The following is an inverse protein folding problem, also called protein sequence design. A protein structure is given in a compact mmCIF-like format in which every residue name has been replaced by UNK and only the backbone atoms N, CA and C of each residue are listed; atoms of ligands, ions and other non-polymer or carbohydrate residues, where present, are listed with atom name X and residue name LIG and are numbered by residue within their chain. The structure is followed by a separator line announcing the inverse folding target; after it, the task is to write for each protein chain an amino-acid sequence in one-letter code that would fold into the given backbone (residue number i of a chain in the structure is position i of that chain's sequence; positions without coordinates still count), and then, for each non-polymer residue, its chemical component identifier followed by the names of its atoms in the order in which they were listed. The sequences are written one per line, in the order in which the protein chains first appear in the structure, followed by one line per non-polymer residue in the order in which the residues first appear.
data_IF_933893107149
#
_entry.id   IF_933893107149
#
_cell.length_a   1.000
_cell.length_b   1.000
_cell.length_c   1.000
_cell.angle_alpha   90.00
_cell.angle_beta   90.00
_cell.angle_gamma   90.00
#
_symmetry.space_group_name_H-M   'P 1'
#
loop_
_entity.id
_entity.type
_entity.pdbx_description
1 polymer ?
#
# COMPACT_ATOMS: atom_id res chain seq x y z
N UNK A 1 -35.02 -16.35 -2.29
CA UNK A 1 -33.90 -15.68 -2.77
C UNK A 1 -32.64 -16.28 -2.60
N UNK A 2 -31.81 -17.18 -3.74
CA UNK A 2 -30.82 -17.78 -3.25
C UNK A 2 -29.10 -16.49 -3.10
N UNK A 3 -29.52 -16.83 -1.75
CA UNK A 3 -27.82 -15.73 -1.74
C UNK A 3 -26.50 -16.35 -2.12
N UNK A 4 -25.96 -15.49 -3.39
CA UNK A 4 -24.81 -16.10 -3.34
C UNK A 4 -23.71 -15.93 -3.12
N UNK A 5 -23.21 -17.14 -2.70
CA UNK A 5 -21.85 -16.62 -1.98
C UNK A 5 -20.66 -15.42 -2.56
N UNK A 6 -20.19 -14.63 -2.28
CA UNK A 6 -19.40 -13.54 -2.07
C UNK A 6 -18.20 -14.22 -1.53
N UNK A 7 -16.94 -14.65 -2.63
CA UNK A 7 -15.31 -14.87 -2.46
C UNK A 7 -14.80 -13.55 -2.61
N UNK A 8 -14.01 -13.41 -2.02
CA UNK A 8 -12.77 -12.10 -2.05
C UNK A 8 -11.63 -12.45 -1.68
N UNK A 9 -10.80 -12.02 -3.21
CA UNK A 9 -9.60 -11.93 -3.37
C UNK A 9 -8.77 -11.23 -3.58
N UNK A 10 -7.81 -10.54 -2.57
CA UNK A 10 -7.03 -9.32 -2.77
C UNK A 10 -7.78 -7.87 -2.55
N UNK A 11 -8.78 -8.13 -1.47
CA UNK A 11 -9.48 -7.56 -0.96
C UNK A 11 -8.27 -6.52 0.17
N UNK A 12 -8.20 -5.33 0.58
CA UNK A 12 -7.49 -4.45 1.87
C UNK A 12 -8.53 -4.88 2.75
N UNK A 13 -7.88 -4.86 3.68
CA UNK A 13 -8.23 -4.69 5.31
C UNK A 13 -8.99 -3.72 5.59
N UNK A 14 -8.16 -2.93 5.11
CA UNK A 14 -8.23 -1.11 5.32
C UNK A 14 -9.51 -0.90 3.78
N UNK A 15 -10.00 0.15 4.44
CA UNK A 15 -11.42 0.88 3.53
C UNK A 15 -11.27 2.37 4.18
N UNK A 16 -12.12 3.14 3.12
CA UNK A 16 -12.33 4.42 3.70
C UNK A 16 -13.90 4.43 2.66
N UNK A 17 -15.09 5.43 3.54
CA UNK A 17 -16.26 5.59 2.69
C UNK A 17 -15.77 7.17 1.96
N UNK A 18 -16.39 6.74 0.82
CA UNK A 18 -16.22 7.94 0.08
C UNK A 18 -17.39 8.47 0.34
N UNK A 19 -16.74 9.97 0.42
CA UNK A 19 -18.03 11.18 0.40
C UNK A 19 -19.00 11.44 -0.32
N UNK A 20 -19.95 12.08 -0.44
CA UNK A 20 -21.01 12.67 -1.36
C UNK A 20 -20.66 13.30 -2.41
N UNK A 21 -20.55 14.04 -3.28
CA UNK A 21 -20.17 14.22 -5.10
C UNK A 21 -20.35 15.52 -4.78
N UNK A 22 -20.65 16.17 -3.45
CA UNK A 22 -20.28 17.73 -3.32
C UNK A 22 -19.76 18.00 -2.59
N UNK A 23 -18.58 16.48 -2.16
CA UNK A 23 -17.58 17.22 -1.30
C UNK A 23 -15.95 17.58 -2.60
N UNK A 24 -15.64 18.39 -2.44
CA UNK A 24 -14.05 18.50 -2.98
C UNK A 24 -13.16 17.25 -1.95
N UNK A 25 -13.17 16.50 -3.09
CA UNK A 25 -12.09 15.54 -2.81
C UNK A 25 -10.94 15.66 -2.76
N UNK A 26 -10.02 16.66 -3.31
CA UNK A 26 -8.69 17.32 -3.47
C UNK A 26 -8.44 17.59 -1.65
N UNK A 27 -9.74 18.25 -0.71
CA UNK A 27 -9.64 18.48 0.45
C UNK A 27 -9.95 17.73 1.44
N UNK A 28 -11.18 16.47 1.10
CA UNK A 28 -11.48 15.85 2.15
C UNK A 28 -10.48 15.05 2.59
N UNK A 29 -10.54 14.62 3.70
CA UNK A 29 -9.35 13.72 4.80
C UNK A 29 -10.23 12.59 5.25
N UNK A 30 -9.90 11.48 4.45
CA UNK A 30 -10.67 10.48 4.97
C UNK A 30 -9.91 9.68 6.21
N UNK A 31 -11.29 8.95 6.42
CA UNK A 31 -10.95 8.03 7.81
C UNK A 31 -10.69 6.76 7.15
N UNK A 32 -9.40 6.38 7.79
CA UNK A 32 -9.38 4.86 7.45
C UNK A 32 -9.77 3.63 8.59
N UNK A 33 -10.87 2.96 7.46
CA UNK A 33 -11.93 1.75 8.41
C UNK A 33 -11.32 0.36 8.33
N UNK A 34 -11.27 -0.31 9.23
CA UNK A 34 -11.38 -1.85 9.18
C UNK A 34 -12.67 -2.50 8.91
N UNK A 35 -13.10 -3.40 7.81
CA UNK A 35 -13.99 -3.93 6.71
C UNK A 35 -14.40 -4.96 7.69
N UNK A 36 -13.55 -5.70 8.55
CA UNK A 36 -13.98 -6.30 9.63
C UNK A 36 -14.77 -6.01 10.59
N UNK A 37 -14.53 -4.64 11.00
CA UNK A 37 -15.66 -4.07 11.75
C UNK A 37 -16.48 -3.85 11.43
N UNK A 38 -17.15 -3.14 10.51
CA UNK A 38 -18.17 -2.99 9.83
C UNK A 38 -19.14 -3.77 9.21
N UNK A 39 -19.03 -5.24 9.92
CA UNK A 39 -19.61 -6.82 9.54
C UNK A 39 -21.23 -6.53 8.76
N UNK A 40 -21.17 -5.64 8.08
CA UNK A 40 -22.67 -6.10 7.15
C UNK A 40 -22.69 -6.58 5.88
N UNK A 41 -21.31 -7.86 5.55
CA UNK A 41 -21.44 -8.24 4.52
C UNK A 41 -20.88 -9.87 4.80
N UNK A 42 -21.72 -10.71 4.22
CA UNK A 42 -21.01 -11.98 4.48
C UNK A 42 -20.04 -12.48 3.74
N UNK A 43 -18.96 -11.77 3.82
CA UNK A 43 -17.53 -12.64 3.16
C UNK A 43 -16.85 -13.32 3.46
N UNK A 44 -16.46 -14.42 2.12
CA UNK A 44 -15.03 -15.03 2.98
C UNK A 44 -14.10 -15.12 1.87
N UNK A 45 -13.38 -15.25 2.26
CA UNK A 45 -11.33 -15.37 0.82
C UNK A 45 -10.53 -14.41 1.73
N UNK A 46 -9.80 -13.90 1.09
CA UNK A 46 -8.37 -13.11 1.29
C UNK A 46 -8.34 -11.59 1.92
N UNK A 47 -7.65 -11.41 2.68
CA UNK A 47 -7.59 -9.81 2.70
C UNK A 47 -6.17 -10.03 3.00
N UNK A 48 -5.73 -8.99 2.73
CA UNK A 48 -4.53 -8.61 2.92
C UNK A 48 -4.40 -6.98 3.67
N UNK A 49 -3.72 -6.99 4.52
CA UNK A 49 -3.50 -5.80 5.55
C UNK A 49 -1.81 -5.48 4.81
N UNK A 50 -1.50 -3.91 5.22
CA UNK A 50 0.06 -3.63 4.84
C UNK A 50 0.52 -3.45 6.58
N UNK A 51 1.41 -4.19 6.72
CA UNK A 51 2.23 -3.81 8.37
C UNK A 51 3.30 -2.49 7.92
N UNK A 52 2.56 -1.33 8.54
CA UNK A 52 3.15 -0.23 8.74
C UNK A 52 4.47 0.04 9.78
N UNK A 53 4.12 -1.15 10.89
CA UNK A 53 4.65 -0.80 12.23
C UNK A 53 6.17 -1.31 11.59
N UNK A 54 5.81 -2.58 10.78
CA UNK A 54 7.38 -3.22 10.25
C UNK A 54 7.68 -2.84 9.64
N UNK A 55 7.21 -1.79 8.76
CA UNK A 55 7.97 -0.79 7.51
C UNK A 55 8.62 0.32 8.49
N UNK A 56 8.10 0.59 9.40
CA UNK A 56 9.25 1.69 9.88
C UNK A 56 9.82 1.46 10.61
N UNK A 57 9.75 0.01 11.48
CA UNK A 57 11.05 -0.56 12.30
C UNK A 57 12.05 -1.04 10.73
N UNK A 58 11.61 -1.14 9.97
CA UNK A 58 12.70 -1.87 8.68
C UNK A 58 13.66 -0.57 8.97
N UNK A 59 13.09 0.48 8.23
CA UNK A 59 13.36 1.78 7.86
C UNK A 59 14.11 1.90 9.21
N UNK A 60 13.63 2.07 10.34
CA UNK A 60 15.11 2.58 11.76
C UNK A 60 16.11 1.58 11.83
N UNK A 61 15.88 0.10 11.77
CA UNK A 61 17.05 -0.44 11.44
C UNK A 61 18.37 -0.31 10.45
N UNK A 62 17.48 0.21 9.46
CA UNK A 62 19.24 0.70 7.90
C UNK A 62 19.32 2.09 8.29
N UNK A 63 18.32 3.22 8.31
CA UNK A 63 18.16 4.34 8.78
C UNK A 63 18.22 4.58 10.80
N UNK A 64 18.71 4.87 10.97
CA UNK A 64 18.45 5.27 13.06
C UNK A 64 18.50 6.34 13.22
N UNK A 65 18.51 7.31 12.36
CA UNK A 65 18.68 8.85 12.60
C UNK A 65 17.56 9.36 12.01
N UNK A 66 16.52 8.54 11.07
CA UNK A 66 15.72 8.62 10.05
C UNK A 66 14.45 9.86 10.82
N UNK A 67 14.05 10.98 10.43
CA UNK A 67 13.63 11.95 11.11
C UNK A 67 12.50 12.34 10.43
N UNK A 68 12.19 11.85 8.99
CA UNK A 68 10.89 12.21 8.35
C UNK A 68 10.68 10.62 7.33
N UNK A 69 9.84 10.28 7.20
CA UNK A 69 9.34 9.39 6.20
C UNK A 69 8.02 10.13 5.16
N UNK A 70 9.27 10.26 3.91
CA UNK A 70 8.02 10.82 2.83
C UNK A 70 7.14 9.33 1.88
N UNK A 71 5.95 9.87 2.09
CA UNK A 71 5.45 8.39 1.64
C UNK A 71 4.35 8.66 0.37
N UNK A 72 4.34 8.10 -0.77
CA UNK A 72 3.82 8.55 -1.56
C UNK A 72 2.88 7.69 -2.02
N UNK A 73 1.51 8.33 -2.10
CA UNK A 73 0.64 7.76 -2.72
C UNK A 73 -0.32 8.55 -3.90
N UNK A 74 -1.03 7.61 -4.60
CA UNK A 74 -1.33 8.19 -5.80
C UNK A 74 -3.42 8.41 -5.90
N UNK A 75 -3.90 9.33 -6.79
CA UNK A 75 -5.09 9.35 -6.61
C UNK A 75 -6.14 8.12 -6.87
N UNK A 76 -5.86 6.86 -7.04
CA UNK A 76 -6.70 5.94 -6.73
C UNK A 76 -7.38 5.87 -5.40
N UNK A 77 -8.59 4.90 -5.43
CA UNK A 77 -8.86 4.53 -4.32
C UNK A 77 -8.19 4.11 -2.99
N UNK A 78 -7.19 3.13 -3.91
CA UNK A 78 -6.00 1.99 -3.25
C UNK A 78 -5.26 3.10 -2.40
N UNK A 79 -4.84 4.14 -3.73
CA UNK A 79 -3.52 4.95 -2.82
C UNK A 79 -4.17 5.77 -2.20
N UNK A 80 -5.33 6.42 -2.32
CA UNK A 80 -6.21 6.95 -1.01
C UNK A 80 -6.44 6.49 0.02
N UNK A 81 -7.04 5.52 0.22
CA UNK A 81 -7.00 4.44 1.52
C UNK A 81 -6.10 3.94 1.92
N UNK A 82 -4.69 3.72 1.20
CA UNK A 82 -3.45 3.17 2.17
C UNK A 82 -2.38 4.56 2.55
N UNK A 83 -3.04 5.80 1.74
CA UNK A 83 -2.62 6.91 2.72
C UNK A 83 -3.29 7.33 4.11
N UNK A 84 -4.79 6.90 4.08
CA UNK A 84 -5.78 7.34 5.50
C UNK A 84 -5.05 6.10 6.53
N UNK A 85 -4.66 4.98 6.06
CA UNK A 85 -3.84 4.31 6.88
C UNK A 85 -2.44 4.71 6.99
N UNK A 86 -1.88 4.95 6.51
CA UNK A 86 -0.47 5.46 6.81
C UNK A 86 -0.55 6.14 7.77
N UNK A 87 -1.85 7.04 7.48
CA UNK A 87 -2.02 8.48 8.27
C UNK A 87 -1.91 8.31 10.23
N UNK A 88 -2.78 6.68 9.84
CA UNK A 88 -3.51 6.70 11.41
C UNK A 88 -2.44 6.25 11.72
N UNK A 89 -1.57 5.04 11.10
CA UNK A 89 -0.78 4.50 11.81
C UNK A 89 0.52 4.97 12.35
N UNK A 90 1.00 5.91 11.78
CA UNK A 90 2.06 7.03 11.55
C UNK A 90 2.14 8.00 13.21
N UNK A 91 1.20 8.23 13.79
CA UNK A 91 0.25 8.37 14.94
C UNK A 91 0.89 7.68 16.36
N UNK A 92 1.45 6.67 15.91
CA UNK A 92 2.06 5.48 16.96
C UNK A 92 3.78 5.95 17.08
N UNK A 93 4.25 6.88 16.06
CA UNK A 93 5.58 6.77 15.78
C UNK A 93 5.95 8.42 15.51
N UNK A 94 5.62 9.22 17.03
CA UNK A 94 5.55 11.00 17.12
C UNK A 94 6.60 11.49 17.46
N UNK A 95 7.95 10.91 17.18
CA UNK A 95 9.19 11.15 16.60
C UNK A 95 9.69 11.26 15.30
N UNK A 96 8.64 10.79 14.02
CA UNK A 96 9.16 10.94 13.05
C UNK A 96 8.05 11.69 12.10
N UNK A 97 8.30 12.45 11.47
CA UNK A 97 7.70 13.59 10.92
C UNK A 97 7.12 12.94 9.58
N UNK A 98 5.64 12.71 9.13
CA UNK A 98 5.11 12.25 8.01
C UNK A 98 4.86 13.11 6.95
N UNK A 99 5.37 13.18 5.81
CA UNK A 99 5.51 14.07 4.56
C UNK A 99 4.73 13.16 3.70
N UNK A 100 3.52 13.71 3.27
CA UNK A 100 2.42 13.18 2.27
C UNK A 100 2.81 13.88 0.42
N UNK A 101 3.44 13.33 0.02
CA UNK A 101 3.27 13.17 -1.61
C UNK A 101 1.76 12.56 -1.98
N UNK A 102 1.25 13.12 -2.26
CA UNK A 102 -0.20 13.57 -2.28
C UNK A 102 -0.46 13.75 -3.79
N UNK A 103 -0.70 12.18 -4.68
CA UNK A 103 -1.59 12.47 -6.02
C UNK A 103 -2.64 12.89 -6.38
N UNK A 104 -3.66 13.25 -5.32
CA UNK A 104 -4.52 14.27 -5.26
C UNK A 104 -4.44 15.77 -5.28
N UNK A 105 -3.13 15.78 -4.90
CA UNK A 105 -3.09 17.64 -4.39
C UNK A 105 -2.01 17.77 -5.69
N UNK A 106 -1.19 16.88 -6.49
CA UNK A 106 0.18 17.12 -7.25
C UNK A 106 0.32 15.81 -8.54
N UNK A 107 0.62 16.54 -9.23
CA UNK A 107 0.96 15.78 -10.59
C UNK A 107 2.20 15.16 -10.66
N UNK A 108 3.12 14.80 -11.11
CA UNK A 108 4.00 13.75 -11.50
C UNK A 108 5.13 15.00 -11.21
N UNK A 109 5.39 15.78 -12.38
CA UNK A 109 6.11 16.95 -12.12
C UNK A 109 6.24 17.60 -10.19
N UNK A 110 5.01 18.11 -9.97
CA UNK A 110 5.42 18.68 -8.79
C UNK A 110 5.95 17.79 -7.67
N UNK A 111 5.53 16.88 -7.60
CA UNK A 111 6.12 15.48 -6.94
C UNK A 111 7.62 15.27 -7.21
N UNK A 112 8.06 15.33 -8.65
CA UNK A 112 9.44 15.03 -8.27
C UNK A 112 10.05 16.55 -8.08
N UNK A 113 9.50 17.37 -7.86
CA UNK A 113 10.38 18.83 -7.82
C UNK A 113 10.31 18.73 -5.95
N UNK A 114 8.86 18.11 -5.68
CA UNK A 114 8.97 18.17 -4.31
C UNK A 114 10.22 17.27 -3.14
N UNK A 115 10.28 16.08 -3.95
CA UNK A 115 11.53 14.83 -3.67
C UNK A 115 12.47 15.78 -3.92
N UNK A 116 12.89 16.82 -4.64
CA UNK A 116 14.06 17.04 -4.92
C UNK A 116 15.00 18.18 -3.80
N UNK A 117 13.70 18.57 -3.06
CA UNK A 117 13.78 19.24 -1.75
C UNK A 117 12.96 18.97 -0.37
N UNK A 118 12.87 17.67 -0.52
CA UNK A 118 12.54 16.74 0.69
C UNK A 118 14.13 17.31 1.72
N UNK A 119 13.91 17.48 3.13
CA UNK A 119 14.90 17.28 3.89
C UNK A 119 15.72 16.19 3.83
N UNK A 120 17.11 16.27 4.91
CA UNK A 120 17.79 15.50 5.35
C UNK A 120 17.54 14.79 6.50
N UNK A 121 17.83 13.46 6.10
CA UNK A 121 17.32 12.52 6.98
C UNK A 121 15.78 11.91 6.61
N UNK A 122 15.41 12.12 5.16
CA UNK A 122 14.36 11.35 4.87
C UNK A 122 14.05 10.40 4.62
N UNK A 123 13.50 9.54 4.13
CA UNK A 123 13.38 8.05 3.66
C UNK A 123 12.20 8.19 3.16
N UNK A 124 11.95 7.86 1.57
CA UNK A 124 10.76 7.75 0.78
C UNK A 124 10.09 6.37 1.26
N UNK A 125 8.87 6.62 1.38
CA UNK A 125 7.58 5.29 1.27
C UNK A 125 7.00 5.24 0.44
N UNK A 126 7.59 4.36 -0.21
CA UNK A 126 6.30 4.39 -1.79
C UNK A 126 5.34 3.17 -1.73
N UNK A 127 4.10 3.80 -1.41
CA UNK A 127 2.45 3.08 -1.57
C UNK A 127 2.03 2.86 -2.73
N UNK A 128 1.99 3.24 -4.06
CA UNK A 128 1.26 3.54 -5.49
C UNK A 128 1.42 4.49 -5.91
N UNK A 129 1.88 4.59 -7.39
CA UNK A 129 1.82 5.75 -7.97
C UNK A 129 1.19 5.14 -9.65
N UNK A 130 0.13 5.39 -9.92
CA UNK A 130 -0.71 5.06 -11.23
C UNK A 130 -1.43 6.47 -11.72
N UNK A 131 -1.95 7.00 -10.94
CA UNK A 131 -2.81 8.23 -11.42
C UNK A 131 -2.49 9.51 -10.55
N UNK A 132 -2.73 10.41 -11.17
CA UNK A 132 -2.13 12.10 -10.57
C UNK A 132 -3.29 12.69 -10.71
N UNK A 133 -3.36 13.85 -10.10
CA UNK A 133 -4.54 14.78 -9.67
C UNK A 133 -5.17 15.16 -11.33
N UNK A 134 -4.58 15.17 -11.96
CA UNK A 134 -5.30 15.24 -13.47
C UNK A 134 -5.54 13.70 -14.26
N UNK A 135 -5.71 13.00 -13.28
CA UNK A 135 -6.49 11.48 -14.01
C UNK A 135 -5.53 11.00 -14.85
N UNK A 136 -4.05 11.31 -15.02
CA UNK A 136 -3.21 11.26 -16.47
C UNK A 136 -2.62 9.57 -15.49
N UNK A 137 -2.66 8.60 -16.51
CA UNK A 137 -2.35 7.18 -15.69
C UNK A 137 -0.46 7.53 -16.47
N UNK A 138 0.50 7.10 -15.35
CA UNK A 138 1.23 6.94 -15.49
C UNK A 138 1.93 5.77 -15.67
N UNK A 139 3.06 5.05 -16.22
CA UNK A 139 3.52 3.59 -16.24
C UNK A 139 4.63 3.73 -15.19
N UNK A 140 5.81 2.69 -15.47
CA UNK A 140 7.03 2.35 -14.39
C UNK A 140 8.27 3.19 -14.11
N UNK A 141 8.21 4.42 -15.51
CA UNK A 141 9.08 5.54 -15.36
C UNK A 141 9.09 6.51 -14.51
N UNK A 142 7.33 6.44 -14.09
CA UNK A 142 6.90 7.61 -12.99
C UNK A 142 8.13 7.86 -12.17
N UNK A 143 8.01 6.14 -11.91
CA UNK A 143 8.65 6.42 -10.05
C UNK A 143 9.72 5.75 -9.95
N UNK A 144 10.82 5.53 -11.18
CA UNK A 144 12.24 6.15 -11.62
C UNK A 144 12.31 7.53 -11.62
N UNK A 145 11.63 8.34 -12.17
CA UNK A 145 12.06 10.14 -12.09
C UNK A 145 12.04 10.26 -10.85
N UNK A 146 10.90 9.87 -9.77
CA UNK A 146 10.76 10.18 -8.31
C UNK A 146 11.97 9.87 -7.41
N UNK A 147 12.73 8.49 -7.83
CA UNK A 147 13.82 8.16 -7.11
C UNK A 147 15.09 9.30 -7.51
N UNK A 148 15.03 9.14 -9.11
CA UNK A 148 16.46 9.73 -9.59
C UNK A 148 15.87 11.90 -9.10
N UNK A 149 15.02 12.15 -8.89
CA UNK A 149 14.75 13.50 -7.97
C UNK A 149 15.83 14.07 -6.85
N UNK A 150 15.78 12.89 -6.07
CA UNK A 150 16.96 12.91 -5.24
C UNK A 150 17.85 11.36 -4.77
N UNK A 151 18.45 11.58 -5.35
CA UNK A 151 19.15 9.66 -5.51
C UNK A 151 20.08 9.25 -3.76
N UNK A 152 20.00 10.72 -3.39
CA UNK A 152 20.32 10.39 -1.71
C UNK A 152 19.19 10.13 -1.08
N UNK A 153 18.41 9.84 -1.19
CA UNK A 153 17.06 9.30 -0.33
C UNK A 153 17.06 7.80 -0.69
N UNK A 154 17.15 7.14 0.81
CA UNK A 154 16.98 5.61 0.49
C UNK A 154 15.44 5.80 0.60
N UNK A 155 14.76 4.52 -0.72
CA UNK A 155 13.27 4.45 -0.72
C UNK A 155 13.40 3.09 -0.36
N UNK A 156 12.13 2.78 0.50
CA UNK A 156 11.20 1.47 0.54
C UNK A 156 9.92 1.68 0.07
N UNK A 157 9.32 0.19 -0.08
CA UNK A 157 8.30 0.09 -0.46
C UNK A 157 7.03 -1.10 -0.11
N UNK A 158 5.82 -0.72 0.09
CA UNK A 158 5.17 -1.03 1.14
C UNK A 158 4.05 -2.26 -0.21
N UNK A 159 4.17 -2.15 -1.52
CA UNK A 159 3.83 -2.80 -2.40
C UNK A 159 5.36 -3.25 -3.29
N UNK A 160 4.86 -4.43 -4.49
CA UNK A 160 5.76 -5.22 -5.12
C UNK A 160 6.69 -3.89 -6.36
N UNK A 161 5.88 -2.38 -6.14
CA UNK A 161 6.96 -1.66 -6.94
C UNK A 161 7.74 -1.37 -6.65
N UNK A 162 9.13 -1.40 -7.59
CA UNK A 162 10.75 -0.60 -7.36
C UNK A 162 11.52 -1.99 -6.66
N UNK A 163 10.77 -3.30 -5.97
CA UNK A 163 11.37 -4.15 -5.90
C UNK A 163 12.34 -4.66 -7.07
N UNK A 164 13.99 -4.82 -6.59
CA UNK A 164 14.99 -5.23 -7.38
C UNK A 164 15.41 -4.48 -8.21
N UNK A 165 15.03 -3.25 -8.10
CA UNK A 165 15.36 -1.80 -8.90
C UNK A 165 16.00 -0.78 -8.18
N UNK A 166 15.03 0.52 -7.42
CA UNK A 166 15.43 1.13 -6.89
C UNK A 166 15.02 1.15 -5.19
N UNK A 167 13.80 0.25 -5.21
CA UNK A 167 13.56 -0.04 -3.65
C UNK A 167 14.54 -0.65 -3.00
N UNK A 168 15.28 -0.79 -1.42
CA UNK A 168 15.81 -1.19 -0.53
C UNK A 168 15.24 -2.50 -0.14
N UNK A 169 14.09 -2.53 0.04
CA UNK A 169 13.06 -3.39 0.29
C UNK A 169 11.78 -3.29 0.96
N UNK A 170 10.91 -3.86 2.02
CA UNK A 170 9.52 -3.46 2.51
C UNK A 170 9.08 -4.96 2.83
N UNK A 171 8.32 -4.71 3.99
CA UNK A 171 7.33 -5.71 4.38
C UNK A 171 6.12 -5.48 3.10
N UNK A 172 6.37 -6.37 2.74
CA UNK A 172 5.00 -6.36 1.44
C UNK A 172 4.14 -7.29 1.34
N UNK A 173 2.45 -7.58 0.99
CA UNK A 173 1.44 -8.22 1.21
C UNK A 173 1.68 -10.00 -0.17
N UNK A 174 2.03 -11.05 0.37
CA UNK A 174 2.83 -11.99 -0.22
C UNK A 174 1.24 -12.42 -1.37
N UNK A 175 1.36 -12.23 -2.61
CA UNK A 175 0.44 -12.75 -3.55
C UNK A 175 0.24 -13.45 -3.97
N UNK A 176 1.38 -14.29 -4.15
CA UNK A 176 2.41 -15.17 -5.13
C UNK A 176 1.14 -16.67 -4.78
N UNK A 177 0.51 -17.34 -3.72
CA UNK A 177 -0.39 -18.23 -3.99
C UNK A 177 -1.83 -18.61 -3.98
N UNK A 178 -2.11 -16.61 -4.13
CA UNK A 178 -3.46 -16.20 -3.56
C UNK A 178 -4.48 -16.89 -4.98
N UNK A 179 -4.68 -16.74 -6.04
CA UNK A 179 -5.50 -17.37 -6.80
C UNK A 179 -5.36 -18.77 -6.43
N UNK A 180 -4.12 -19.95 -6.06
CA UNK A 180 -4.44 -21.10 -6.21
C UNK A 180 -5.57 -21.31 -4.79
N UNK A 181 -5.22 -20.74 -4.00
CA UNK A 181 -5.56 -20.95 -2.61
C UNK A 181 -7.29 -20.56 -2.58
N UNK A 182 -7.82 -19.17 -3.75
CA UNK A 182 -8.75 -19.04 -3.58
C UNK A 182 -10.02 -19.70 -4.27
N UNK A 183 -9.44 -21.08 -5.10
CA UNK A 183 -9.37 -21.89 -6.05
C UNK A 183 -10.30 -22.79 -5.04
N UNK A 184 -9.44 -23.29 -4.59
CA UNK A 184 -9.39 -24.26 -3.17
C UNK A 184 -10.52 -23.88 -2.61
N UNK A 185 -10.79 -22.74 -1.72
CA UNK A 185 -11.95 -22.01 -0.75
C UNK A 185 -13.38 -21.84 -2.10
N UNK A 186 -13.38 -21.77 -3.29
CA UNK A 186 -14.21 -21.69 -4.44
C UNK A 186 -14.84 -23.38 -4.33
N UNK A 187 -14.25 -24.30 -4.29
CA UNK A 187 -14.17 -25.65 -4.74
C UNK A 187 -15.00 -26.25 -3.25
N UNK A 188 -14.24 -26.33 -2.54
CA UNK A 188 -15.15 -25.95 -0.98
C UNK A 188 -16.40 -25.82 -0.74
N UNK A 189 -16.27 -24.80 -1.09
CA UNK A 189 -17.62 -23.92 -0.89
C UNK A 189 -18.66 -24.37 -2.00
N UNK A 190 -18.52 -25.09 -2.92
CA UNK A 190 -19.19 -25.37 -3.83
C UNK A 190 -19.63 -26.71 -3.53
N UNK A 191 -18.90 -27.41 -3.27
CA UNK A 191 -18.93 -29.06 -2.75
C UNK A 191 -20.04 -29.04 -1.30
N UNK A 192 -20.20 -28.14 -0.50
CA UNK A 192 -20.88 -28.34 0.28
C UNK A 192 -22.23 -28.11 0.10
N UNK A 193 -23.13 -28.89 -0.12
CA UNK A 193 -24.74 -29.30 -0.42
C UNK A 193 -25.30 -28.41 0.38
N UNK A 194 -25.34 -27.94 1.94
CA UNK A 194 -25.84 -27.52 2.60
C UNK A 194 -26.00 -26.02 3.02
N UNK A 195 -24.99 -24.99 1.92
CA UNK A 195 -25.23 -23.49 1.77
C UNK A 195 -24.54 -23.12 2.72
N UNK A 196 -23.84 -23.77 4.06
CA UNK A 196 -23.44 -22.84 4.98
C UNK A 196 -22.04 -22.08 4.39
N UNK A 197 -21.87 -21.05 4.24
CA UNK A 197 -20.49 -20.69 3.71
C UNK A 197 -19.78 -19.89 5.22
N UNK A 198 -19.32 -21.09 5.54
CA UNK A 198 -18.54 -20.47 6.93
C UNK A 198 -17.74 -19.40 6.37
N UNK A 199 -18.23 -18.04 7.19
CA UNK A 199 -17.08 -16.99 7.21
C UNK A 199 -15.24 -17.39 7.16
N UNK A 200 -14.50 -17.92 6.42
CA UNK A 200 -13.53 -17.84 6.33
C UNK A 200 -12.49 -16.76 5.62
N UNK A 201 -12.32 -16.08 6.73
CA UNK A 201 -11.58 -14.75 6.46
C UNK A 201 -9.86 -15.07 6.93
N UNK A 202 -9.31 -15.37 5.44
CA UNK A 202 -7.75 -15.38 5.96
C UNK A 202 -7.31 -14.46 5.39
N UNK A 203 -5.78 -13.75 6.15
CA UNK A 203 -4.83 -12.77 5.78
C UNK A 203 -3.85 -13.25 4.98
N UNK A 204 -3.53 -12.69 4.38
CA UNK A 204 -2.20 -12.91 3.06
C UNK A 204 -0.88 -11.91 4.16
N UNK A 205 -0.01 -12.98 4.24
CA UNK A 205 0.97 -12.48 5.16
C UNK A 205 1.62 -11.57 4.69
N UNK A 206 2.40 -10.44 5.06
CA UNK A 206 3.45 -9.78 4.57
C UNK A 206 4.49 -10.40 4.76
N UNK A 207 5.63 -10.28 3.71
CA UNK A 207 6.91 -10.81 3.94
C UNK A 207 7.90 -9.66 3.79
N UNK A 208 9.29 -9.94 4.43
CA UNK A 208 10.43 -9.28 3.98
C UNK A 208 10.88 -9.55 2.38
N UNK A 209 10.92 -8.24 1.62
CA UNK A 209 11.50 -8.63 0.68
C UNK A 209 12.87 -7.54 0.72
N UNK A 210 13.88 -7.76 0.26
CA UNK A 210 15.27 -6.51 0.61
C UNK A 210 16.05 -7.04 -0.81
N UNK A 211 16.19 -5.47 -1.58
CA UNK A 211 17.02 -5.97 -2.76
C UNK A 211 18.57 -6.66 -2.70
N UNK A 212 18.87 -7.43 -3.88
CA UNK A 212 20.19 -8.41 -3.02
C UNK A 212 21.23 -6.79 -3.47
N UNK A 213 22.13 -7.01 -2.35
CA UNK A 213 23.18 -6.17 -2.26
C UNK A 213 23.70 -5.80 -3.90
N UNK A 214 24.32 -4.66 -4.34
CA UNK A 214 25.19 -4.61 -5.53
C UNK A 214 26.08 -5.44 -5.74
N UNK A 215 26.80 -6.04 -4.52
CA UNK A 215 27.67 -7.43 -5.10
C UNK A 215 26.70 -8.76 -5.62
N UNK A 216 25.86 -9.24 -4.76
CA UNK A 216 25.07 -10.31 -5.16
C UNK A 216 24.46 -10.13 -6.60
N UNK A 217 24.48 -8.89 -7.04
CA UNK A 217 24.16 -8.69 -9.10
C UNK A 217 25.44 -8.91 -9.65
N UNK A 218 26.75 -9.25 -8.95
CA UNK A 218 27.97 -9.53 -9.86
C UNK A 218 28.34 -10.95 -10.44
N UNK A 219 26.83 -11.77 -9.77
CA UNK A 219 27.49 -13.33 -9.90
C UNK A 219 25.89 -14.02 -10.62
N UNK A 220 25.34 -12.85 -11.72
CA UNK A 220 24.42 -13.65 -11.99
C UNK A 220 24.68 -13.17 -13.47
#
# INVERSE_FOLDING_TARGET
MYEIPLLCGMVSRNAIILPDDTVDLKNWEPESLDVLQEQKIKVAGYLYDYDIEKNVQLIRDFYPNVQHIAFVSDNSYGGVTLQAYVKKEMQKFPDIDLILLDGRKHTIYTIVDKIAKLPENTVILMGTWRVDKNEGYFMRNATYSMMSANPKLPAFSMTSIGLGHWALGGYIPSYRTIGKDLARQANAVLEKKNGEIRKIIQFIPCLLYTSPSPRDRSIS
#
